data_IF_869919306135
#
_entry.id   IF_869919306135
#
_cell.length_a   1.000
_cell.length_b   1.000
_cell.length_c   1.000
_cell.angle_alpha   90.00
_cell.angle_beta   90.00
_cell.angle_gamma   90.00
#
_symmetry.space_group_name_H-M   'P 1'
#
loop_
_entity.id
_entity.type
_entity.pdbx_description
1 polymer ?
#
# COMPACT_ATOMS: atom_id res chain seq x y z
N UNK A 1 -15.09 -9.33 8.24
CA UNK A 1 -13.80 -9.65 8.32
C UNK A 1 -13.44 -8.06 8.89
N UNK A 2 -12.46 -8.56 10.03
CA UNK A 2 -11.93 -7.23 11.01
C UNK A 2 -11.66 -6.01 10.91
N UNK A 3 -11.91 -4.91 11.24
CA UNK A 3 -11.61 -3.52 10.76
C UNK A 3 -10.18 -3.28 11.50
N UNK A 4 -9.55 -2.72 10.98
CA UNK A 4 -7.65 -2.43 11.05
C UNK A 4 -8.06 -1.54 11.26
N UNK A 5 -7.47 -1.03 12.44
CA UNK A 5 -6.73 0.71 12.80
C UNK A 5 -6.27 1.70 11.82
N UNK A 6 -5.90 1.67 10.63
CA UNK A 6 -5.10 2.07 10.10
C UNK A 6 -4.56 0.94 8.52
N UNK A 7 -4.70 1.80 7.63
CA UNK A 7 -4.68 0.80 6.27
C UNK A 7 -3.49 1.60 5.33
N UNK A 8 -2.46 0.95 5.24
CA UNK A 8 -1.39 2.02 4.11
C UNK A 8 -2.43 1.72 2.79
N UNK A 9 -2.24 2.58 1.77
CA UNK A 9 -2.86 2.79 0.85
C UNK A 9 -1.66 2.99 -0.25
N UNK A 10 -1.39 2.56 -1.33
CA UNK A 10 -0.23 2.25 -1.98
C UNK A 10 -0.65 2.48 -3.41
N UNK A 11 -0.17 3.21 -4.08
CA UNK A 11 -0.76 3.71 -5.59
C UNK A 11 0.20 3.23 -6.83
N UNK A 12 0.63 2.26 -7.65
CA UNK A 12 1.75 2.11 -8.48
C UNK A 12 1.07 2.01 -10.18
N UNK A 13 1.93 2.18 -11.19
CA UNK A 13 1.89 2.04 -12.65
C UNK A 13 3.47 2.37 -13.07
N UNK A 14 3.80 1.08 -13.81
CA UNK A 14 4.82 1.17 -14.15
C UNK A 14 6.09 1.76 -13.17
N UNK A 15 6.13 0.95 -12.34
CA UNK A 15 7.70 1.23 -11.40
C UNK A 15 8.11 0.35 -10.91
N UNK A 16 8.59 -0.53 -11.87
CA UNK A 16 9.42 -1.85 -11.71
C UNK A 16 10.68 -1.46 -11.17
N UNK A 17 11.26 -0.57 -11.07
CA UNK A 17 12.78 -0.07 -10.61
C UNK A 17 12.60 0.42 -9.24
N UNK A 18 10.93 0.80 -8.82
CA UNK A 18 10.88 1.10 -7.15
C UNK A 18 9.93 0.39 -6.40
N UNK A 19 9.41 -0.27 -7.09
CA UNK A 19 8.35 -0.80 -6.42
C UNK A 19 8.85 -1.78 -5.47
N UNK A 20 10.12 -2.38 -5.29
CA UNK A 20 10.41 -3.31 -3.79
C UNK A 20 11.20 -2.54 -3.39
N UNK A 21 11.39 -1.65 -3.44
CA UNK A 21 12.14 -0.45 -2.62
C UNK A 21 10.97 0.13 -1.45
N UNK A 22 10.20 0.65 -2.19
CA UNK A 22 8.62 1.11 -1.54
C UNK A 22 7.87 0.14 -0.57
N UNK A 23 7.86 -0.90 -1.55
CA UNK A 23 7.38 -1.85 -0.37
C UNK A 23 7.78 -2.49 0.85
N UNK A 24 9.02 -2.75 0.51
CA UNK A 24 10.02 -3.09 1.43
C UNK A 24 10.05 -1.75 2.58
N UNK A 25 10.00 -0.56 2.35
CA UNK A 25 9.83 0.23 3.17
C UNK A 25 8.34 0.55 4.13
N UNK A 26 7.52 -0.27 3.14
CA UNK A 26 5.80 -0.06 4.18
C UNK A 26 6.04 -1.32 5.17
N UNK A 27 6.82 -2.30 4.66
CA UNK A 27 6.48 -3.89 5.79
C UNK A 27 7.67 -3.75 6.33
N UNK A 28 8.89 -3.08 6.76
CA UNK A 28 9.52 -2.64 7.42
C UNK A 28 8.75 -2.12 8.83
N UNK A 29 7.38 -1.13 8.92
CA UNK A 29 7.29 -0.28 9.35
C UNK A 29 7.09 -1.44 11.02
N UNK A 30 7.10 -0.91 12.36
CA UNK A 30 7.00 -1.38 13.38
C UNK A 30 5.81 -0.39 14.22
N UNK A 31 4.51 -1.22 14.66
CA UNK A 31 4.04 -0.66 15.08
C UNK A 31 3.49 -1.82 16.23
N UNK A 32 2.17 -0.99 17.27
CA UNK A 32 1.53 -1.52 18.22
C UNK A 32 0.39 -1.67 17.96
N UNK A 33 0.10 -1.62 16.65
CA UNK A 33 -1.65 -1.74 16.43
C UNK A 33 -1.50 -2.59 15.03
N UNK A 34 -2.64 -3.39 14.82
CA UNK A 34 -2.56 -3.94 13.58
C UNK A 34 -2.55 -3.18 12.85
N UNK A 35 -2.05 -3.31 11.09
CA UNK A 35 -2.82 -2.40 10.05
C UNK A 35 -2.16 -3.23 8.56
N UNK A 36 -2.70 -3.00 7.84
CA UNK A 36 -3.29 -3.63 6.14
C UNK A 36 -2.67 -2.94 5.21
N UNK A 37 -2.24 -3.51 3.68
CA UNK A 37 -1.58 -2.86 2.78
C UNK A 37 -2.60 -3.33 1.72
N UNK A 38 -3.00 -2.01 0.84
CA UNK A 38 -3.84 -2.26 -0.31
C UNK A 38 -3.15 -1.60 -1.26
N UNK A 39 -2.86 -2.48 -1.92
CA UNK A 39 -1.90 -1.65 -3.58
C UNK A 39 -2.77 -1.55 -4.75
N UNK A 40 -2.98 -0.60 -4.97
CA UNK A 40 -3.92 -0.34 -6.34
C UNK A 40 -2.77 0.02 -7.58
N UNK A 41 -2.53 -1.18 -8.39
CA UNK A 41 -1.79 -0.95 -9.78
C UNK A 41 -2.81 -1.13 -10.49
N UNK A 42 -2.54 0.02 -11.75
CA UNK A 42 -3.34 0.52 -13.05
C UNK A 42 -2.89 -0.04 -13.96
N UNK A 43 -2.93 -1.44 -14.14
CA UNK A 43 -2.70 -2.22 -15.31
C UNK A 43 -1.20 -2.04 -15.81
N UNK A 44 -0.10 -2.05 -14.52
CA UNK A 44 1.53 -1.95 -15.53
C UNK A 44 1.57 -2.87 -16.52
N UNK A 45 2.32 -2.46 -17.27
CA UNK A 45 3.29 -3.14 -18.41
C UNK A 45 4.28 -4.15 -18.39
N UNK A 46 5.02 -3.71 -17.31
CA UNK A 46 6.41 -4.05 -16.99
C UNK A 46 6.58 -5.12 -15.69
N UNK A 47 7.27 -5.01 -15.43
CA UNK A 47 7.58 -6.31 -14.22
C UNK A 47 6.93 -6.10 -12.83
N UNK A 48 6.15 -4.79 -12.48
CA UNK A 48 5.50 -4.35 -11.55
C UNK A 48 5.02 -5.12 -10.77
N UNK A 49 3.70 -5.77 -11.61
CA UNK A 49 2.83 -6.59 -10.77
C UNK A 49 3.39 -8.40 -10.19
N UNK A 50 4.88 -8.31 -11.22
CA UNK A 50 5.35 -9.78 -11.20
C UNK A 50 5.81 -9.48 -9.62
N UNK A 51 6.41 -8.43 -9.08
CA UNK A 51 7.63 -7.99 -8.13
C UNK A 51 6.53 -7.84 -7.03
N UNK A 52 5.09 -7.17 -7.19
CA UNK A 52 3.92 -7.33 -6.06
C UNK A 52 3.28 -8.52 -5.74
N UNK A 53 2.91 -9.44 -6.25
CA UNK A 53 2.57 -10.64 -6.62
C UNK A 53 3.63 -11.38 -5.45
N UNK A 54 4.96 -11.44 -5.64
CA UNK A 54 5.73 -12.26 -4.61
C UNK A 54 5.75 -11.82 -3.27
N UNK A 55 5.83 -10.37 -2.68
CA UNK A 55 5.04 -9.81 -1.79
C UNK A 55 4.02 -10.50 -1.27
N UNK A 56 3.10 -10.70 -2.01
CA UNK A 56 1.16 -10.37 -2.00
C UNK A 56 1.49 -12.36 -0.83
N UNK A 57 2.40 -13.14 -2.15
CA UNK A 57 2.36 -14.76 -1.89
C UNK A 57 3.02 -14.64 -0.38
N UNK A 58 4.36 -13.99 0.18
CA UNK A 58 5.20 -13.61 1.61
C UNK A 58 3.60 -13.27 2.59
N UNK A 59 2.62 -12.65 1.90
CA UNK A 59 2.15 -11.26 3.28
C UNK A 59 0.98 -11.57 3.16
N UNK A 60 0.18 -12.97 2.45
CA UNK A 60 -1.31 -12.88 1.88
C UNK A 60 -2.66 -12.37 2.68
N UNK A 61 -2.53 -12.39 4.14
CA UNK A 61 -3.46 -11.69 4.58
C UNK A 61 -3.25 -10.19 4.84
N UNK A 62 -2.08 -9.60 4.79
CA UNK A 62 -2.42 -8.80 5.24
C UNK A 62 -1.68 -8.01 3.94
N UNK A 63 -2.14 -7.83 2.90
CA UNK A 63 -1.63 -7.55 1.36
C UNK A 63 -3.25 -7.79 0.50
N UNK A 64 -3.61 -6.47 0.41
CA UNK A 64 -5.01 -6.79 -0.79
C UNK A 64 -4.96 -5.91 -2.21
N UNK A 65 -5.18 -6.65 -3.18
CA UNK A 65 -4.16 -5.78 -4.89
C UNK A 65 -5.61 -5.95 -5.27
N UNK A 66 -5.75 -4.51 -6.00
CA UNK A 66 -6.49 -3.64 -6.98
C UNK A 66 -6.31 -3.68 -8.47
N UNK A 67 -5.84 -4.90 -8.81
CA UNK A 67 -5.00 -5.08 -9.82
C UNK A 67 -6.25 -4.63 -11.18
N UNK A 68 -5.94 -3.22 -11.86
CA UNK A 68 -7.16 -2.93 -12.71
C UNK A 68 -7.02 -3.89 -13.84
N UNK A 69 -8.71 -4.09 -14.74
CA UNK A 69 -8.24 -5.00 -16.03
C UNK A 69 -7.90 -3.87 -16.86
N UNK A 70 -7.80 -2.50 -16.48
CA UNK A 70 -6.93 -2.23 -18.20
C UNK A 70 -6.53 -0.57 -16.97
N UNK A 71 -5.86 -0.23 -18.03
CA UNK A 71 -5.66 1.36 -17.64
C UNK A 71 -6.77 2.47 -17.17
N UNK A 72 -6.97 2.47 -16.38
CA UNK A 72 -8.29 3.57 -15.65
C UNK A 72 -7.51 4.74 -15.95
N UNK A 73 -6.18 5.43 -15.75
CA UNK A 73 -5.78 6.65 -15.07
C UNK A 73 -5.61 6.60 -13.84
N UNK A 74 -4.61 7.80 -13.27
CA UNK A 74 -4.12 7.64 -12.24
C UNK A 74 -5.60 8.46 -10.68
N UNK A 75 -6.39 9.13 -11.82
CA UNK A 75 -7.18 9.98 -10.92
C UNK A 75 -8.71 8.27 -10.57
N UNK A 76 -9.14 7.56 -11.30
CA UNK A 76 -9.84 6.57 -11.07
C UNK A 76 -9.03 5.34 -9.79
N UNK A 77 -7.84 4.96 -10.46
CA UNK A 77 -6.99 4.13 -9.80
C UNK A 77 -6.76 4.71 -8.27
N UNK A 78 -6.08 6.23 -8.02
CA UNK A 78 -6.53 6.80 -6.13
C UNK A 78 -7.82 6.56 -5.88
N UNK A 79 -9.21 6.82 -6.82
CA UNK A 79 -10.30 6.60 -5.92
C UNK A 79 -10.74 5.26 -5.57
N UNK A 80 -10.34 4.12 -6.66
CA UNK A 80 -10.66 2.90 -6.06
C UNK A 80 -9.89 2.04 -4.99
N UNK A 81 -8.73 2.55 -4.97
CA UNK A 81 -7.55 2.03 -3.80
C UNK A 81 -8.27 3.03 -2.36
N UNK A 82 -8.08 4.34 -2.31
CA UNK A 82 -8.85 5.32 -1.11
C UNK A 82 -10.04 4.58 -0.78
N UNK A 83 -10.93 4.22 -1.48
CA UNK A 83 -12.57 4.01 -0.95
C UNK A 83 -12.90 2.19 -0.71
N UNK A 84 -11.50 1.31 -0.86
CA UNK A 84 -11.66 -0.18 -0.63
C UNK A 84 -11.45 -0.43 0.66
N UNK A 85 -10.31 0.24 1.81
CA UNK A 85 -10.55 0.16 3.19
C UNK A 85 -11.53 0.71 4.25
N UNK A 86 -11.83 -0.04 4.96
CA UNK A 86 -12.73 0.15 5.89
C UNK A 86 -11.96 0.86 7.58
N UNK A 87 -10.64 0.75 7.76
CA UNK A 87 -9.93 1.53 8.60
C UNK A 87 -10.44 2.95 9.04
N UNK A 88 -10.00 3.25 10.52
CA UNK A 88 -10.14 4.53 10.73
C UNK A 88 -8.82 5.23 9.86
N UNK A 89 -7.74 5.56 9.96
CA UNK A 89 -6.89 5.95 9.03
C UNK A 89 -6.61 5.28 8.32
N UNK A 90 -5.87 6.20 6.67
CA UNK A 90 -5.27 5.50 5.70
C UNK A 90 -4.02 6.71 5.85
N UNK A 91 -2.71 5.71 5.17
CA UNK A 91 -1.21 6.34 5.07
C UNK A 91 -1.18 6.05 3.65
N UNK A 92 -0.80 7.21 2.76
CA UNK A 92 -0.82 6.70 1.44
C UNK A 92 0.82 6.87 0.94
N UNK A 93 1.30 6.54 0.25
CA UNK A 93 2.54 6.08 -0.69
C UNK A 93 2.73 5.84 -1.99
N UNK A 94 3.38 6.84 -2.86
CA UNK A 94 2.94 6.46 -4.55
C UNK A 94 4.54 5.08 -4.56
N UNK A 95 4.51 4.53 -5.53
CA UNK A 95 5.45 3.09 -6.31
C UNK A 95 6.88 3.67 -6.10
N UNK A 96 6.71 5.45 -6.22
CA UNK A 96 8.27 6.01 -7.00
C UNK A 96 9.27 6.27 -5.91
N UNK A 97 8.17 5.98 -4.64
CA UNK A 97 8.49 6.69 -3.32
C UNK A 97 8.80 5.77 -1.78
N UNK A 98 9.63 6.03 -1.19
CA UNK A 98 9.80 5.15 0.28
C UNK A 98 9.70 5.63 1.36
N UNK A 99 9.45 5.21 2.31
CA UNK A 99 9.51 5.53 4.08
C UNK A 99 11.43 5.25 4.15
N UNK A 100 11.56 6.15 4.93
CA UNK A 100 12.70 5.81 6.08
C UNK A 100 13.14 5.46 7.23
N UNK A 101 12.11 5.83 7.87
CA UNK A 101 11.68 5.70 9.92
C UNK A 101 10.80 4.67 9.53
N UNK A 102 11.28 3.37 10.31
CA UNK A 102 10.45 2.60 10.81
C UNK A 102 9.53 2.99 11.65
N UNK A 103 9.54 4.21 12.52
CA UNK A 103 8.39 4.12 13.40
C UNK A 103 7.34 5.18 12.76
N UNK A 104 7.65 5.61 11.21
CA UNK A 104 6.74 6.60 10.68
C UNK A 104 5.36 6.21 10.93
N UNK A 105 4.74 5.27 10.44
CA UNK A 105 3.03 4.36 11.24
C UNK A 105 2.73 4.98 12.37
N UNK A 106 3.75 4.25 13.47
CA UNK A 106 3.41 4.46 14.42
C UNK A 106 3.47 6.07 15.33
N UNK A 107 4.44 6.79 14.90
CA UNK A 107 4.28 8.50 15.11
C UNK A 107 3.04 8.91 14.60
N UNK A 108 2.40 8.97 13.67
CA UNK A 108 1.31 9.59 12.58
C UNK A 108 0.52 9.15 13.33
N UNK A 109 0.37 7.56 13.81
CA UNK A 109 -0.94 7.06 14.59
C UNK A 109 -1.05 7.58 16.00
N UNK A 110 0.01 7.86 16.83
CA UNK A 110 0.31 8.49 17.90
C UNK A 110 -0.61 10.25 18.01
N UNK A 111 -0.14 10.74 16.87
CA UNK A 111 -0.58 12.01 16.69
C UNK A 111 -2.20 12.16 16.25
N UNK A 112 -2.42 11.23 15.42
CA UNK A 112 -3.89 11.37 15.04
C UNK A 112 -5.04 10.81 16.53
N UNK A 113 -4.26 9.71 17.29
CA UNK A 113 -5.29 9.56 18.62
C UNK A 113 -5.40 10.56 20.37
N UNK A 114 -4.48 11.36 19.75
CA UNK A 114 -4.64 12.48 20.81
C UNK A 114 -5.85 13.64 20.99
#
# INVERSE_FOLDING_TARGET
MNKKPLSVCFITYNHEKYVTQALDSILMQKTDFEWDLVVADDYSTDSTRAKILEYKARFPEKIHLIFQEKNVGPAQNFIDLITFPNSKYIAYLEGDDYWTDPYKLQKQYNILEQ
#
